data_IF_033044555410
#
_entry.id   IF_033044555410
#
_cell.length_a   1.000
_cell.length_b   1.000
_cell.length_c   1.000
_cell.angle_alpha   90.00
_cell.angle_beta   90.00
_cell.angle_gamma   90.00
#
_symmetry.space_group_name_H-M   'P 1'
#
loop_
_entity.id
_entity.type
_entity.pdbx_description
1 polymer ?
#
# COMPACT_ATOMS: atom_id res chain seq x y z
N UNK A 1 1.68 -31.53 28.16
CA UNK A 1 1.48 -30.06 28.42
C UNK A 1 1.80 -29.19 27.67
N UNK A 2 1.16 -28.79 26.52
CA UNK A 2 1.91 -28.11 25.13
C UNK A 2 1.60 -26.24 25.55
N UNK A 3 2.79 -25.46 25.77
CA UNK A 3 2.23 -23.38 26.07
C UNK A 3 2.45 -23.65 24.54
N UNK A 4 1.99 -22.63 24.32
CA UNK A 4 1.55 -22.03 22.71
C UNK A 4 1.50 -20.31 23.25
N UNK A 5 2.84 -19.50 23.07
CA UNK A 5 3.44 -17.74 22.64
C UNK A 5 2.83 -17.70 21.55
N UNK A 6 2.09 -16.40 21.28
CA UNK A 6 2.14 -15.82 20.23
C UNK A 6 2.34 -14.20 20.69
N UNK A 7 3.11 -13.58 19.43
CA UNK A 7 3.48 -12.12 19.35
C UNK A 7 1.96 -11.48 19.03
N UNK A 8 1.63 -10.05 19.83
CA UNK A 8 0.75 -9.57 19.70
C UNK A 8 0.65 -8.31 18.28
N UNK A 9 -0.15 -8.61 17.24
CA UNK A 9 0.13 -7.89 16.02
C UNK A 9 0.23 -6.13 16.56
N UNK A 10 0.05 -5.57 17.45
CA UNK A 10 0.26 -4.20 18.17
C UNK A 10 2.33 -4.26 18.74
N UNK A 11 2.80 -5.42 18.98
CA UNK A 11 4.25 -5.10 18.80
C UNK A 11 4.73 -4.47 18.14
N UNK A 12 4.12 -4.22 16.77
CA UNK A 12 4.92 -3.31 16.00
C UNK A 12 4.57 -1.64 15.96
N UNK A 13 3.86 -1.74 16.92
CA UNK A 13 3.49 -0.08 17.23
C UNK A 13 4.37 0.55 18.52
N UNK A 14 5.17 -0.64 19.05
CA UNK A 14 6.16 -0.57 20.08
C UNK A 14 7.54 -0.01 19.05
N UNK A 15 7.62 0.06 17.89
CA UNK A 15 9.05 -0.14 17.12
C UNK A 15 9.23 1.23 16.91
N UNK A 16 10.62 2.02 17.25
CA UNK A 16 10.64 3.13 16.70
C UNK A 16 11.27 3.18 15.08
N UNK A 17 9.91 3.17 14.24
CA UNK A 17 9.81 2.56 12.71
C UNK A 17 11.00 3.68 12.00
N UNK A 18 10.29 4.98 12.50
CA UNK A 18 11.39 6.24 11.86
C UNK A 18 12.94 6.16 12.43
N UNK A 19 13.26 5.21 13.30
CA UNK A 19 14.60 5.19 13.64
C UNK A 19 15.56 4.74 12.64
N UNK A 20 14.94 3.58 12.16
CA UNK A 20 15.45 2.49 11.37
C UNK A 20 16.21 3.09 9.98
N UNK A 21 16.95 2.84 8.80
CA UNK A 21 17.93 3.30 7.98
C UNK A 21 16.63 3.14 6.58
N UNK A 22 16.84 4.32 6.27
CA UNK A 22 16.10 4.44 5.17
C UNK A 22 16.84 3.62 3.41
N UNK A 23 16.93 1.96 3.81
CA UNK A 23 17.68 1.40 3.12
C UNK A 23 17.15 0.89 1.57
N UNK A 24 15.79 1.34 1.31
CA UNK A 24 14.91 0.81 0.53
C UNK A 24 14.35 2.65 -0.08
N UNK A 25 14.29 2.15 -1.59
CA UNK A 25 12.90 3.16 -2.31
C UNK A 25 12.14 2.47 -3.54
N UNK A 26 11.01 3.07 -2.85
CA UNK A 26 9.87 3.14 -3.92
C UNK A 26 9.74 4.23 -5.38
N UNK A 27 9.61 3.58 -6.44
CA UNK A 27 10.03 4.99 -7.46
C UNK A 27 8.41 4.97 -8.30
N UNK A 28 7.83 5.96 -8.04
CA UNK A 28 6.51 5.55 -8.54
C UNK A 28 6.35 7.27 -9.27
N UNK A 29 5.49 7.01 -10.94
CA UNK A 29 5.92 7.64 -12.17
C UNK A 29 7.15 8.68 -11.92
N UNK A 30 8.65 8.41 -11.81
CA UNK A 30 9.57 8.92 -11.55
C UNK A 30 9.93 9.52 -10.02
N UNK A 31 9.09 9.43 -9.10
CA UNK A 31 9.11 10.39 -7.93
C UNK A 31 9.51 9.52 -6.60
N UNK A 32 10.60 9.34 -6.14
CA UNK A 32 11.31 8.65 -5.21
C UNK A 32 10.39 8.49 -3.81
N UNK A 33 10.47 7.49 -3.10
CA UNK A 33 9.60 7.67 -1.79
C UNK A 33 10.50 6.49 -0.88
N UNK A 34 11.34 7.17 -0.04
CA UNK A 34 12.21 6.38 0.58
C UNK A 34 11.76 5.56 1.89
N UNK A 35 12.43 4.31 2.21
CA UNK A 35 12.00 3.74 3.25
C UNK A 35 12.81 2.83 3.83
N UNK A 36 12.28 1.87 4.70
CA UNK A 36 13.27 0.87 5.00
C UNK A 36 13.05 -0.70 4.12
N UNK A 37 13.74 -1.49 4.67
CA UNK A 37 13.58 -2.84 3.91
C UNK A 37 12.46 -3.20 4.29
N UNK A 38 13.28 -3.60 5.45
CA UNK A 38 11.66 -4.54 6.31
C UNK A 38 10.16 -3.91 6.11
N UNK A 39 9.95 -2.25 6.07
CA UNK A 39 8.79 -1.72 5.68
C UNK A 39 8.14 -1.97 4.68
N UNK A 40 9.51 -2.08 3.56
CA UNK A 40 9.09 -2.19 2.04
C UNK A 40 8.57 -3.75 2.05
N UNK A 41 9.25 -5.06 2.38
CA UNK A 41 8.93 -6.26 2.45
C UNK A 41 7.51 -6.44 2.85
N UNK A 42 7.01 -5.66 3.93
CA UNK A 42 6.16 -6.07 4.47
C UNK A 42 4.50 -5.59 3.85
N UNK A 43 5.08 -4.48 2.82
CA UNK A 43 4.13 -3.76 1.94
C UNK A 43 4.08 -4.35 1.35
N UNK A 44 4.93 -5.04 0.18
CA UNK A 44 4.81 -5.23 -1.09
C UNK A 44 5.32 -7.24 -0.97
N UNK A 45 4.26 -8.05 -1.00
CA UNK A 45 5.27 -9.49 -1.48
C UNK A 45 5.77 -9.82 -2.51
N UNK A 46 5.37 -8.82 -3.79
CA UNK A 46 6.08 -8.82 -4.72
C UNK A 46 7.78 -8.69 -4.10
N UNK A 47 8.12 -6.96 -3.77
CA UNK A 47 9.58 -6.76 -2.97
C UNK A 47 10.05 -8.02 -1.76
N UNK A 48 9.14 -7.63 -1.39
CA UNK A 48 9.54 -9.55 -0.65
C UNK A 48 9.97 -10.71 -1.27
N UNK A 49 9.60 -11.26 -2.15
CA UNK A 49 10.27 -12.22 -3.28
C UNK A 49 11.26 -11.84 -3.91
N UNK A 50 10.75 -10.37 -4.43
CA UNK A 50 12.41 -9.90 -4.95
C UNK A 50 13.66 -10.33 -4.18
N UNK A 51 13.52 -10.01 -2.70
CA UNK A 51 14.71 -10.02 -1.66
C UNK A 51 14.83 -11.49 -1.39
N UNK A 52 13.92 -12.11 -1.87
CA UNK A 52 14.37 -13.59 -1.59
C UNK A 52 14.80 -14.40 -2.43
N UNK A 53 15.01 -13.51 -4.12
CA UNK A 53 15.84 -13.99 -5.01
C UNK A 53 17.22 -13.13 -5.10
N UNK A 54 17.03 -12.20 -4.70
CA UNK A 54 18.44 -10.72 -4.96
C UNK A 54 18.42 -9.90 -3.52
N UNK A 55 18.87 -10.50 -2.74
CA UNK A 55 19.05 -9.98 -1.49
C UNK A 55 19.63 -8.11 -1.96
N UNK A 56 20.30 -7.85 -2.55
CA UNK A 56 20.89 -6.57 -2.66
C UNK A 56 20.01 -5.22 -3.18
N UNK A 57 18.85 -6.22 -3.99
CA UNK A 57 17.45 -5.13 -4.54
C UNK A 57 17.35 -4.48 -3.49
N UNK A 58 17.19 -2.35 -3.84
CA UNK A 58 17.18 -1.66 -2.76
C UNK A 58 15.90 -0.43 -3.13
N UNK A 59 15.78 -0.99 -4.56
CA UNK A 59 14.95 0.04 -5.21
C UNK A 59 13.47 -0.98 -6.05
N UNK A 60 12.44 -0.12 -6.23
CA UNK A 60 11.24 -1.24 -7.02
C UNK A 60 10.18 0.06 -7.47
N UNK A 61 10.40 -0.08 -9.08
CA UNK A 61 9.48 0.94 -9.60
C UNK A 61 8.30 0.32 -10.30
N UNK A 62 7.01 1.26 -10.56
CA UNK A 62 5.87 0.93 -10.99
C UNK A 62 5.68 2.48 -11.27
N UNK A 63 4.94 2.13 -12.30
CA UNK A 63 4.13 3.55 -12.88
C UNK A 63 2.14 3.30 -12.42
N UNK A 64 1.43 4.18 -11.91
CA UNK A 64 0.21 4.59 -11.54
C UNK A 64 -0.36 4.87 -12.70
N UNK A 65 -1.29 4.81 -13.22
CA UNK A 65 -2.22 5.45 -14.54
C UNK A 65 -3.72 5.80 -14.25
N UNK A 66 -4.16 6.56 -13.67
CA UNK A 66 -5.60 7.09 -13.24
C UNK A 66 -6.37 7.22 -14.71
N UNK A 67 -6.23 7.13 -15.46
CA UNK A 67 -6.70 7.88 -16.83
C UNK A 67 -7.44 6.48 -17.47
N UNK A 68 -6.77 4.92 -16.87
CA UNK A 68 -7.47 3.86 -17.38
C UNK A 68 -8.68 3.36 -17.12
N UNK A 69 -9.35 3.86 -16.28
CA UNK A 69 -10.42 3.80 -16.00
C UNK A 69 -11.55 4.26 -16.16
N UNK A 70 -11.38 5.28 -17.07
CA UNK A 70 -12.15 6.40 -17.82
C UNK A 70 -12.42 5.65 -19.07
N UNK A 71 -12.52 4.55 -19.39
CA UNK A 71 -12.97 4.60 -20.88
C UNK A 71 -14.40 4.82 -20.92
N UNK A 72 -14.55 6.31 -20.70
CA UNK A 72 -15.81 6.79 -21.25
C UNK A 72 -16.08 8.38 -21.06
N UNK A 73 -15.76 9.43 -21.19
CA UNK A 73 -16.25 10.29 -21.72
C UNK A 73 -14.75 11.48 -21.13
N UNK A 74 -14.38 11.81 -22.85
CA UNK A 74 -13.23 12.93 -22.73
C UNK A 74 -13.14 14.19 -21.47
N UNK A 75 -13.41 14.45 -20.65
CA UNK A 75 -12.85 15.79 -20.08
C UNK A 75 -11.77 15.84 -19.23
N UNK A 76 -10.87 17.07 -19.60
CA UNK A 76 -9.28 16.30 -18.36
C UNK A 76 -9.97 17.03 -17.03
N UNK A 77 -9.57 16.09 -16.51
CA UNK A 77 -9.68 16.34 -14.81
C UNK A 77 -8.68 17.12 -14.54
N UNK A 78 -9.10 18.21 -13.31
CA UNK A 78 -8.10 19.35 -13.77
C UNK A 78 -6.72 18.85 -12.58
N UNK A 79 -7.00 17.87 -11.68
CA UNK A 79 -5.95 17.26 -11.10
C UNK A 79 -4.99 16.46 -11.89
N UNK A 80 -3.93 17.01 -11.22
CA UNK A 80 -2.61 15.56 -12.06
C UNK A 80 -2.68 14.43 -11.30
N UNK A 81 -1.71 13.51 -11.48
CA UNK A 81 -1.45 12.03 -10.70
C UNK A 81 -0.13 13.01 -9.79
N UNK A 82 0.44 13.60 -9.86
CA UNK A 82 1.48 14.60 -9.01
C UNK A 82 0.40 14.97 -7.84
N UNK A 83 -1.14 15.54 -7.69
CA UNK A 83 -1.30 16.06 -6.66
C UNK A 83 -1.92 14.63 -5.93
N UNK A 84 -1.94 13.40 -5.98
CA UNK A 84 -2.30 12.27 -4.96
C UNK A 84 -1.08 11.76 -4.64
N UNK A 85 0.00 11.91 -5.87
CA UNK A 85 1.25 11.04 -5.41
C UNK A 85 2.30 10.96 -4.24
N UNK A 86 2.25 12.15 -3.96
CA UNK A 86 2.43 12.35 -2.38
C UNK A 86 1.94 12.02 -1.08
N UNK A 87 0.49 11.12 -2.01
CA UNK A 87 0.11 10.42 -0.70
C UNK A 87 0.72 9.15 -0.50
N UNK A 88 1.78 8.44 -0.95
CA UNK A 88 2.32 7.38 -1.02
C UNK A 88 2.35 6.84 0.16
N UNK A 89 3.50 7.62 0.82
CA UNK A 89 4.53 7.47 1.99
C UNK A 89 3.37 7.21 3.80
N UNK A 90 2.04 7.57 3.02
CA UNK A 90 1.00 7.40 3.65
C UNK A 90 0.97 5.26 3.88
N UNK A 91 1.13 4.66 3.40
CA UNK A 91 0.93 2.95 3.17
C UNK A 91 2.06 2.42 4.13
N UNK A 92 3.37 3.58 4.77
CA UNK A 92 4.17 3.19 5.54
C UNK A 92 3.37 2.77 7.18
N UNK A 93 2.45 3.97 6.81
CA UNK A 93 1.80 3.97 8.31
C UNK A 93 0.82 2.78 8.50
N UNK A 94 0.59 1.75 7.55
CA UNK A 94 -0.34 0.54 7.85
C UNK A 94 0.65 0.10 8.65
N UNK A 95 2.19 -0.46 8.47
CA UNK A 95 3.06 -1.26 9.16
C UNK A 95 2.97 -0.78 10.89
N UNK A 96 2.33 0.19 10.84
CA UNK A 96 2.64 1.00 12.70
C UNK A 96 1.13 0.61 12.93
N UNK A 97 0.20 1.76 12.35
CA UNK A 97 -1.04 2.12 11.99
C UNK A 97 -2.26 1.22 11.76
N UNK A 98 -3.19 0.80 12.58
CA UNK A 98 -4.36 -0.21 11.84
C UNK A 98 -4.99 -0.10 10.46
N UNK A 99 -5.58 1.63 10.66
CA UNK A 99 -5.93 1.79 9.42
C UNK A 99 -5.80 3.45 8.79
N UNK A 100 -5.99 3.34 7.32
CA UNK A 100 -6.01 4.99 6.66
C UNK A 100 -7.37 4.89 6.22
N UNK A 101 -7.82 6.41 6.57
CA UNK A 101 -9.23 6.68 6.63
C UNK A 101 -8.93 8.26 5.38
N UNK A 102 -9.32 6.86 4.12
CA UNK A 102 -9.68 7.61 3.00
C UNK A 102 -11.05 8.32 2.81
N UNK A 103 -11.33 9.64 2.47
CA UNK A 103 -12.65 10.18 2.62
C UNK A 103 -13.55 9.11 1.28
N UNK A 104 -14.58 8.52 1.04
CA UNK A 104 -15.04 8.20 -0.21
C UNK A 104 -15.73 9.08 -1.13
N UNK A 105 -15.47 10.29 -0.87
CA UNK A 105 -15.70 11.65 -1.69
C UNK A 105 -14.16 11.67 -2.46
N UNK A 106 -13.14 11.01 -2.11
CA UNK A 106 -11.28 11.68 -2.50
C UNK A 106 -11.84 10.25 -3.72
N UNK A 107 -12.73 9.97 -4.80
CA UNK A 107 -12.27 8.94 -5.43
C UNK A 107 -10.98 8.67 -5.89
N UNK A 108 -10.27 10.06 -6.62
CA UNK A 108 -9.06 10.09 -6.96
C UNK A 108 -7.98 9.13 -6.28
N UNK A 109 -7.93 9.41 -4.93
CA UNK A 109 -6.82 9.35 -3.82
C UNK A 109 -6.89 7.81 -3.64
N UNK A 110 -8.33 7.38 -3.85
CA UNK A 110 -8.79 5.41 -3.10
C UNK A 110 -8.55 5.05 -4.45
N UNK A 111 -8.22 5.88 -6.32
CA UNK A 111 -7.65 4.99 -7.44
C UNK A 111 -6.21 4.75 -7.19
N UNK A 112 -5.84 5.63 -6.93
CA UNK A 112 -4.33 5.42 -6.73
C UNK A 112 -3.82 4.69 -6.11
N UNK A 113 -4.40 4.85 -4.51
CA UNK A 113 -4.07 3.47 -3.66
C UNK A 113 -4.41 2.19 -3.54
N UNK A 114 -5.59 1.89 -4.43
CA UNK A 114 -5.90 0.43 -5.20
C UNK A 114 -4.94 0.63 -5.95
N UNK A 115 -4.80 1.13 -7.38
CA UNK A 115 -3.90 0.85 -8.29
C UNK A 115 -2.46 0.40 -7.92
N UNK A 116 -1.87 1.09 -6.82
CA UNK A 116 -0.40 1.28 -6.04
C UNK A 116 -0.41 -0.34 -5.18
N UNK A 117 -1.66 -0.58 -4.61
CA UNK A 117 -2.03 -2.08 -4.20
C UNK A 117 -1.94 -3.39 -4.74
N UNK A 118 -2.73 -3.40 -5.88
CA UNK A 118 -2.21 -4.05 -7.00
C UNK A 118 -0.85 -4.26 -8.05
N UNK A 119 0.22 -2.96 -7.76
CA UNK A 119 1.36 -2.62 -8.20
C UNK A 119 2.09 -3.89 -7.19
N UNK A 120 2.00 -3.22 -5.79
CA UNK A 120 2.77 -4.23 -4.69
C UNK A 120 2.20 -5.44 -4.49
N UNK A 121 1.29 -5.90 -5.39
CA UNK A 121 0.93 -7.45 -5.19
C UNK A 121 -0.16 -7.73 -4.02
N UNK A 122 -0.70 -6.95 -3.78
CA UNK A 122 -1.58 -6.86 -2.67
C UNK A 122 -3.15 -7.52 -3.69
N UNK A 123 -2.98 -8.08 -5.05
CA UNK A 123 -4.37 -8.15 -5.24
C UNK A 123 -5.60 -8.71 -4.73
N UNK A 124 -5.31 -9.72 -3.90
CA UNK A 124 -6.26 -10.00 -3.20
C UNK A 124 -7.11 -9.30 -2.37
N UNK A 125 -6.49 -8.38 -1.30
CA UNK A 125 -7.12 -6.98 -0.78
C UNK A 125 -8.35 -6.63 -1.29
N UNK A 126 -8.34 -6.13 -2.79
CA UNK A 126 -8.83 -5.72 -3.51
C UNK A 126 -10.67 -6.33 -4.02
N UNK A 127 -10.17 -7.62 -4.23
CA UNK A 127 -11.60 -8.51 -4.62
C UNK A 127 -12.17 -8.61 -3.07
N UNK A 128 -11.63 -8.48 -1.85
CA UNK A 128 -12.51 -8.47 -0.50
C UNK A 128 -13.29 -7.14 -0.42
N UNK A 129 -12.38 -6.24 -1.05
CA UNK A 129 -13.15 -4.76 -0.89
C UNK A 129 -13.99 -4.67 -2.38
N UNK A 130 -14.06 -5.00 -3.03
CA UNK A 130 -14.87 -5.04 -4.29
C UNK A 130 -15.67 -5.73 -4.34
N UNK A 131 -15.94 -6.93 -3.22
CA UNK A 131 -16.57 -7.77 -3.23
C UNK A 131 -18.36 -7.24 -2.70
N UNK A 132 -18.52 -5.81 -1.95
CA UNK A 132 -18.91 -5.24 -0.99
C UNK A 132 -19.98 -4.20 -2.47
N UNK A 133 -20.48 -4.98 -3.23
CA UNK A 133 -21.41 -4.16 -4.55
C UNK A 133 -22.69 -4.51 -3.64
N UNK A 134 -23.09 -3.23 -2.69
CA UNK A 134 -24.67 -2.80 -2.47
C UNK A 134 -24.67 -2.23 -1.40
N UNK A 135 -23.40 -1.83 -0.20
CA UNK A 135 -23.52 -0.86 0.63
C UNK A 135 -22.58 0.08 0.50
N UNK A 136 -22.56 1.18 1.01
CA UNK A 136 -21.62 2.25 1.50
C UNK A 136 -20.50 1.85 2.46
N UNK A 137 -19.24 1.64 1.77
CA UNK A 137 -17.91 1.26 1.76
C UNK A 137 -17.40 2.20 2.55
N UNK A 138 -17.94 2.03 3.87
CA UNK A 138 -17.00 3.05 4.19
C UNK A 138 -15.87 1.71 4.85
N UNK A 139 -15.06 1.33 3.93
CA UNK A 139 -14.28 0.11 3.94
C UNK A 139 -12.63 0.90 4.27
N UNK A 140 -12.46 1.05 5.45
CA UNK A 140 -10.82 1.92 5.57
C UNK A 140 -10.06 1.14 5.02
N UNK A 141 -8.70 1.10 4.24
CA UNK A 141 -8.02 0.51 4.00
C UNK A 141 -6.88 -0.10 5.60
N UNK A 142 -6.65 -0.99 5.97
CA UNK A 142 -6.39 -1.94 6.91
C UNK A 142 -5.27 -2.46 7.08
N UNK A 143 -4.97 -2.78 8.19
CA UNK A 143 -3.62 -4.01 8.09
C UNK A 143 -4.01 -5.33 7.75
N UNK A 144 -5.39 -5.51 8.13
CA UNK A 144 -5.45 -7.15 7.94
C UNK A 144 -6.44 -7.14 6.78
N UNK A 145 -7.03 -6.11 6.40
CA UNK A 145 -7.32 -6.41 4.98
C UNK A 145 -6.28 -6.12 3.43
N UNK A 146 -4.83 -5.75 4.37
CA UNK A 146 -3.88 -5.57 3.38
C UNK A 146 -2.77 -6.81 3.33
N UNK A 147 -2.56 -6.93 5.00
CA UNK A 147 -1.52 -8.26 4.73
C UNK A 147 -2.31 -10.09 5.34
N UNK A 148 -3.44 -10.19 4.71
CA UNK A 148 -3.86 -11.50 4.87
C UNK A 148 -3.17 -12.27 3.82
N UNK A 149 -1.55 -12.88 3.88
CA UNK A 149 -0.90 -14.04 3.38
C UNK A 149 -1.42 -15.24 3.88
N UNK A 150 -2.56 -15.81 3.02
CA UNK A 150 -2.64 -17.58 2.98
C UNK A 150 -3.43 -17.47 4.15
#
# INVERSE_FOLDING_TARGET
MNFSIKLKKNALENLAIDSYEKNFAFIINGKEFRTSRFIADILSPKVSKLHEFDPTIDTFSFNVDLDNHSKKSKKPSSENIYDVIDDFPLLFNLVTNSTIDIPAANKRRMDFFTESFCKLGNEQMLRECMECQGKSCDVGITNENVFKRI
#
